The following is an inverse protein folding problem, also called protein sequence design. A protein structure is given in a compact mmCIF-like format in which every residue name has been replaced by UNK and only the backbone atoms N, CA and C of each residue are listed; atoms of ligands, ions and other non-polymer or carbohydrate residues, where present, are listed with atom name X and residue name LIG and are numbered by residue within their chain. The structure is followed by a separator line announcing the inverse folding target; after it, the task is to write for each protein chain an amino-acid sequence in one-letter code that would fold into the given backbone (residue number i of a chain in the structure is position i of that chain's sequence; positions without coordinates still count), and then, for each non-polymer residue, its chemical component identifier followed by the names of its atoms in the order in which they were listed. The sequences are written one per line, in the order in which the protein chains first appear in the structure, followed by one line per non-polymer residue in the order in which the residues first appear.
data_IF_848685255116
#
_entry.id   IF_848685255116
#
_cell.length_a   1.000
_cell.length_b   1.000
_cell.length_c   1.000
_cell.angle_alpha   90.00
_cell.angle_beta   90.00
_cell.angle_gamma   90.00
#
_symmetry.space_group_name_H-M   'P 1'
#
loop_
_entity.id
_entity.type
_entity.pdbx_description
1 polymer ?
#
# COMPACT_ATOMS: atom_id res chain seq x y z
N UNK A 1 4.32 14.21 -11.88
CA UNK A 1 4.27 14.95 -10.97
C UNK A 1 5.74 14.76 -9.84
N UNK A 2 6.18 16.01 -10.04
CA UNK A 2 7.79 15.47 -8.78
C UNK A 2 7.28 15.76 -7.48
N UNK A 3 7.79 14.60 -6.64
CA UNK A 3 7.47 14.94 -5.28
C UNK A 3 8.17 16.59 -4.80
N UNK A 4 8.50 17.59 -5.21
CA UNK A 4 8.77 19.21 -5.32
C UNK A 4 7.67 19.31 -6.02
N UNK A 5 7.12 18.94 -7.06
CA UNK A 5 5.65 20.03 -7.72
C UNK A 5 4.99 19.33 -6.85
N UNK A 6 4.47 18.04 -6.14
CA UNK A 6 3.33 17.76 -4.88
C UNK A 6 3.20 18.94 -3.67
N UNK A 7 4.53 18.90 -3.57
CA UNK A 7 4.81 19.64 -2.38
C UNK A 7 4.57 21.12 -2.16
N UNK A 8 4.87 21.93 -3.51
CA UNK A 8 4.41 22.77 -3.83
C UNK A 8 2.98 23.22 -3.82
N UNK A 9 1.83 22.03 -4.72
CA UNK A 9 0.85 21.99 -4.65
C UNK A 9 0.37 22.18 -3.29
N UNK A 10 0.82 21.29 -2.11
CA UNK A 10 -0.01 21.54 -0.70
C UNK A 10 0.35 22.48 0.55
N UNK A 11 1.56 23.27 0.10
CA UNK A 11 1.77 24.57 0.61
C UNK A 11 1.08 25.95 -0.46
N UNK A 12 0.93 25.69 -1.47
CA UNK A 12 0.06 26.57 -2.15
C UNK A 12 -1.56 26.38 -1.64
N UNK A 13 -2.01 25.35 -1.84
CA UNK A 13 -3.26 24.99 -1.06
C UNK A 13 -3.76 25.12 0.47
N UNK A 14 -2.87 24.82 1.25
CA UNK A 14 -2.83 25.49 2.86
C UNK A 14 -1.94 26.33 3.19
N UNK A 15 -1.06 27.11 2.74
CA UNK A 15 -0.49 28.40 2.61
C UNK A 15 -1.61 29.63 2.88
N UNK A 16 -2.70 29.25 1.98
CA UNK A 16 -3.59 30.27 2.00
C UNK A 16 -4.91 30.32 3.08
N UNK A 17 -4.42 29.10 4.08
CA UNK A 17 -5.53 29.24 4.93
C UNK A 17 -5.08 29.82 6.24
N UNK A 18 -5.20 30.72 6.73
CA UNK A 18 -4.04 31.46 7.82
C UNK A 18 -3.94 31.33 9.56
N UNK A 19 -4.60 29.78 9.48
CA UNK A 19 -3.92 29.06 10.98
C UNK A 19 -3.82 27.54 10.45
N UNK A 20 -2.61 27.14 9.71
CA UNK A 20 -2.36 25.59 9.63
C UNK A 20 -1.70 24.97 10.27
N UNK A 21 -2.81 24.17 11.58
CA UNK A 21 -2.39 23.12 11.59
C UNK A 21 -1.00 22.26 10.78
N UNK A 22 0.11 22.23 11.39
CA UNK A 22 1.40 21.74 10.57
C UNK A 22 0.77 19.83 10.63
N UNK A 23 -0.11 19.71 11.72
CA UNK A 23 -0.17 18.14 11.69
C UNK A 23 -1.48 17.68 10.69
N UNK A 24 -1.79 18.44 10.40
CA UNK A 24 -3.03 18.33 9.38
C UNK A 24 -2.28 18.57 7.43
N UNK A 25 -1.07 19.62 7.43
CA UNK A 25 -0.46 19.63 6.49
C UNK A 25 0.52 18.03 6.46
N UNK A 26 0.90 17.70 7.49
CA UNK A 26 2.10 16.73 7.37
C UNK A 26 0.94 15.09 6.80
N UNK A 27 -0.42 15.04 7.13
CA UNK A 27 -1.47 14.06 6.84
C UNK A 27 -1.75 14.46 6.10
N UNK A 28 -2.17 15.65 4.97
CA UNK A 28 -2.46 15.66 3.57
C UNK A 28 -1.41 15.38 2.84
N UNK A 29 0.01 15.64 3.09
CA UNK A 29 1.48 15.53 2.38
C UNK A 29 1.59 13.92 2.65
N UNK A 30 1.15 13.31 3.35
CA UNK A 30 1.20 11.60 4.12
C UNK A 30 -0.03 11.10 2.77
N UNK A 31 -0.91 11.48 2.90
CA UNK A 31 -2.28 11.05 1.91
C UNK A 31 -1.35 11.24 0.51
N UNK A 32 -1.27 12.52 -0.06
CA UNK A 32 -0.69 12.93 -1.19
C UNK A 32 0.22 12.05 -1.90
N UNK A 33 1.17 12.11 -0.82
CA UNK A 33 2.14 10.54 -1.40
C UNK A 33 1.83 9.36 -0.84
N UNK A 34 0.89 9.00 -0.26
CA UNK A 34 0.41 7.39 -0.47
C UNK A 34 -0.42 7.93 -1.58
N UNK A 35 -0.98 8.46 -2.31
CA UNK A 35 -2.17 8.32 -3.59
C UNK A 35 -0.75 8.62 -4.71
N UNK A 36 -0.30 9.34 -4.55
CA UNK A 36 0.94 9.71 -5.63
C UNK A 36 1.75 8.16 -5.50
N UNK A 37 2.87 7.80 -4.48
CA UNK A 37 3.19 6.80 -4.44
C UNK A 37 1.90 5.11 -4.59
N UNK A 38 0.91 5.08 -4.49
CA UNK A 38 -0.09 4.39 -5.15
C UNK A 38 -0.22 4.45 -6.73
N UNK A 39 0.15 5.58 -7.13
CA UNK A 39 0.61 5.75 -9.13
C UNK A 39 1.62 5.75 -9.62
N UNK A 40 2.83 5.68 -8.88
CA UNK A 40 3.97 5.80 -9.91
C UNK A 40 5.01 4.96 -8.55
N UNK A 41 6.05 4.43 -9.85
CA UNK A 41 7.12 3.85 -9.16
C UNK A 41 7.68 4.42 -8.25
N UNK A 42 8.03 4.05 -7.18
CA UNK A 42 8.45 4.80 -5.87
C UNK A 42 10.14 4.98 -6.11
N UNK A 43 10.39 6.32 -6.44
CA UNK A 43 11.59 6.19 -6.39
C UNK A 43 11.81 7.34 -5.17
N UNK A 44 13.29 7.10 -4.43
CA UNK A 44 13.38 7.52 -3.19
C UNK A 44 13.48 8.99 -2.52
N UNK A 45 12.27 8.84 -2.15
CA UNK A 45 12.62 10.81 -1.44
C UNK A 45 13.69 11.02 -0.46
N UNK A 46 14.31 12.26 -0.92
CA UNK A 46 15.63 12.63 -0.43
C UNK A 46 15.74 12.80 0.83
N UNK A 47 14.77 13.17 1.96
CA UNK A 47 14.75 14.00 2.93
C UNK A 47 14.22 13.27 4.68
N UNK A 48 14.31 12.42 4.67
CA UNK A 48 14.37 11.33 6.43
C UNK A 48 14.73 10.86 6.37
N UNK A 49 15.79 11.43 7.52
CA UNK A 49 16.68 11.28 8.86
C UNK A 49 17.71 10.52 8.05
N UNK A 50 18.89 10.88 7.54
CA UNK A 50 20.43 9.93 7.28
C UNK A 50 19.98 8.92 8.38
N UNK A 51 20.32 7.76 8.23
CA UNK A 51 20.53 6.70 8.91
C UNK A 51 22.41 6.78 8.64
N UNK A 52 23.41 6.84 9.88
CA UNK A 52 24.70 7.23 9.21
C UNK A 52 25.28 6.48 8.02
N UNK A 53 26.13 6.97 7.56
CA UNK A 53 26.77 6.42 6.28
C UNK A 53 27.42 5.57 6.57
N UNK A 54 26.88 4.36 6.77
CA UNK A 54 27.55 2.94 6.49
C UNK A 54 26.57 2.51 5.27
N UNK A 55 27.38 2.32 3.89
CA UNK A 55 27.19 1.63 2.95
C UNK A 55 26.34 0.11 3.00
N UNK A 56 24.73 0.54 2.68
CA UNK A 56 24.23 -0.54 2.56
C UNK A 56 23.12 0.28 1.17
N UNK A 57 22.99 -0.79 0.27
CA UNK A 57 22.28 -0.46 -1.36
C UNK A 57 20.78 -0.06 -0.51
N UNK A 58 20.61 1.29 -0.96
CA UNK A 58 18.62 1.56 -0.69
C UNK A 58 18.09 0.48 -1.65
N UNK A 59 17.13 0.10 -0.86
CA UNK A 59 16.32 -0.94 -1.63
C UNK A 59 15.08 -0.30 -2.39
N UNK A 60 15.24 -1.17 -3.73
CA UNK A 60 15.00 -0.55 -4.95
C UNK A 60 13.20 -0.65 -5.00
N UNK A 61 12.89 -1.61 -3.96
CA UNK A 61 11.80 -2.37 -4.36
C UNK A 61 10.79 -2.29 -2.48
N UNK A 62 9.29 -1.85 -2.74
CA UNK A 62 8.61 -2.27 -1.52
C UNK A 62 9.02 -3.56 -0.45
N UNK A 63 9.01 -4.55 -1.01
CA UNK A 63 9.76 -5.94 -0.36
C UNK A 63 10.97 -5.02 -0.07
N UNK A 64 12.10 -5.04 -0.95
CA UNK A 64 13.27 -4.79 -0.57
C UNK A 64 13.34 -3.64 1.01
N UNK A 65 12.43 -2.49 0.80
CA UNK A 65 11.79 -1.77 2.36
C UNK A 65 11.64 -2.34 3.38
N UNK A 66 10.48 -3.27 3.05
CA UNK A 66 10.00 -3.74 4.27
C UNK A 66 11.10 -4.99 5.21
N UNK A 67 11.78 -5.58 3.98
CA UNK A 67 12.77 -6.74 4.56
C UNK A 67 13.84 -5.93 5.22
N UNK A 68 14.70 -4.65 4.90
CA UNK A 68 15.68 -3.89 5.41
C UNK A 68 15.05 -3.35 6.72
N UNK A 69 13.47 -3.18 7.04
CA UNK A 69 13.22 -2.62 8.27
C UNK A 69 12.67 -3.91 9.33
N UNK A 70 12.67 -5.22 8.87
CA UNK A 70 12.97 -6.40 9.90
C UNK A 70 13.97 -6.75 9.97
N UNK A 71 15.22 -6.69 9.10
CA UNK A 71 16.38 -6.64 9.67
C UNK A 71 16.76 -5.85 10.72
N UNK A 72 16.50 -4.27 10.47
CA UNK A 72 16.92 -3.27 11.42
C UNK A 72 16.78 -3.58 12.63
N UNK A 73 15.28 -4.14 13.15
CA UNK A 73 14.43 -4.51 14.34
C UNK A 73 14.90 -5.78 14.57
N UNK A 74 15.18 -6.70 13.90
CA UNK A 74 15.77 -7.70 14.50
C UNK A 74 17.28 -8.36 14.73
N UNK A 75 17.83 -7.59 13.64
CA UNK A 75 19.15 -7.86 13.60
C UNK A 75 19.26 -8.90 12.49
N UNK A 76 18.48 -9.53 12.04
CA UNK A 76 18.43 -10.46 10.77
C UNK A 76 17.92 -10.67 9.89
N UNK A 77 17.67 -10.75 8.66
CA UNK A 77 16.87 -11.04 7.38
C UNK A 77 16.40 -11.94 7.81
N UNK A 78 14.83 -11.33 7.08
CA UNK A 78 13.40 -12.10 7.27
C UNK A 78 13.94 -13.89 6.55
N UNK A 79 13.27 -14.89 7.32
CA UNK A 79 13.14 -15.93 7.18
C UNK A 79 11.82 -16.33 6.50
N UNK A 80 11.95 -17.60 6.07
CA UNK A 80 10.63 -17.48 4.99
C UNK A 80 8.89 -17.50 5.47
N UNK A 81 8.74 -17.87 6.56
CA UNK A 81 7.64 -17.59 7.73
C UNK A 81 7.42 -15.96 7.66
N UNK A 82 8.45 -15.28 8.32
CA UNK A 82 8.66 -13.58 8.51
C UNK A 82 8.51 -13.23 7.35
N UNK A 83 8.97 -13.35 5.88
CA UNK A 83 8.57 -13.26 4.57
C UNK A 83 6.91 -12.93 4.21
N UNK A 84 6.81 -14.40 4.52
CA UNK A 84 5.11 -14.36 4.32
C UNK A 84 4.57 -13.50 4.68
N UNK A 85 4.70 -13.18 6.03
CA UNK A 85 3.69 -12.65 7.06
C UNK A 85 4.09 -11.06 6.74
N UNK A 86 5.21 -10.72 6.07
CA UNK A 86 5.46 -9.17 5.28
C UNK A 86 4.53 -9.04 4.16
N UNK A 87 4.38 -10.24 3.43
CA UNK A 87 3.64 -10.41 1.70
C UNK A 87 2.29 -10.38 2.33
N UNK A 88 1.59 -10.95 3.37
CA UNK A 88 0.23 -11.09 4.08
C UNK A 88 -0.45 -10.03 4.16
N UNK A 89 0.30 -8.93 4.92
CA UNK A 89 0.60 -7.24 5.37
C UNK A 89 0.68 -6.45 4.01
N UNK A 90 1.49 -7.16 2.96
CA UNK A 90 1.60 -6.03 2.06
C UNK A 90 0.31 -6.37 1.15
N UNK A 91 -0.36 -7.52 0.76
CA UNK A 91 -1.27 -7.91 -0.08
C UNK A 91 -2.84 -7.60 0.92
N UNK A 92 -2.70 -7.03 2.37
CA UNK A 92 -3.70 -6.50 2.98
C UNK A 92 -3.76 -5.28 2.90
N UNK A 93 -3.12 -4.61 2.66
CA UNK A 93 -2.50 -3.02 2.38
C UNK A 93 -3.42 -2.74 1.59
N UNK A 94 -2.95 -3.54 0.22
CA UNK A 94 -3.88 -3.58 -0.88
C UNK A 94 -5.31 -3.52 -1.10
N UNK A 95 -5.93 -4.48 -0.53
CA UNK A 95 -6.98 -4.26 0.15
C UNK A 95 -7.77 -3.34 0.54
N UNK A 96 -6.97 -2.77 1.81
CA UNK A 96 -7.36 -1.36 2.30
C UNK A 96 -7.24 -0.29 1.76
N UNK A 97 -6.94 -0.21 0.17
CA UNK A 97 -6.60 0.69 -0.38
C UNK A 97 -7.52 0.46 -1.38
N UNK A 98 -8.32 -0.24 -1.43
CA UNK A 98 -9.92 -0.24 -2.11
C UNK A 98 -11.10 0.19 -1.44
N UNK A 99 -10.50 0.86 0.25
CA UNK A 99 -11.38 1.53 1.17
C UNK A 99 -11.24 2.95 0.79
N UNK A 100 -12.39 3.97 1.33
CA UNK A 100 -11.70 5.33 1.49
C UNK A 100 -12.27 5.25 3.01
N UNK A 101 -11.68 6.41 3.67
CA UNK A 101 -12.64 6.46 5.86
C UNK A 101 -13.73 6.87 5.58
N UNK A 102 -14.86 6.92 6.22
CA UNK A 102 -15.81 7.68 6.33
C UNK A 102 -15.97 8.90 7.15
N UNK A 103 -15.63 9.86 6.82
CA UNK A 103 -15.26 11.24 8.09
C UNK A 103 -16.29 10.81 8.71
N UNK A 104 -17.69 10.25 8.65
CA UNK A 104 -19.21 10.88 9.58
C UNK A 104 -18.79 9.33 10.36
N UNK A 105 -18.45 7.98 9.95
CA UNK A 105 -18.75 7.25 10.69
C UNK A 105 -17.73 6.57 10.86
N UNK A 106 -17.36 5.46 11.77
CA UNK A 106 -16.32 4.23 12.30
C UNK A 106 -16.44 3.48 11.10
N UNK A 107 -16.06 3.69 10.06
CA UNK A 107 -16.07 2.62 9.31
C UNK A 107 -15.02 2.89 7.71
N UNK A 108 -15.46 2.18 6.83
CA UNK A 108 -14.96 2.43 5.49
C UNK A 108 -16.06 2.13 4.10
N UNK A 109 -16.18 2.53 3.39
CA UNK A 109 -16.38 2.38 2.16
C UNK A 109 -15.89 2.05 1.21
N UNK A 110 -16.71 1.40 0.50
CA UNK A 110 -15.40 1.07 -1.12
C UNK A 110 -15.37 2.16 -2.52
N UNK A 111 -14.28 2.55 -2.45
CA UNK A 111 -13.88 3.33 -3.35
C UNK A 111 -14.31 3.51 -4.52
N UNK A 112 -14.69 4.73 -4.82
CA UNK A 112 -14.58 4.86 -6.49
C UNK A 112 -14.00 4.27 -7.39
N UNK A 113 -12.56 3.51 -7.00
CA UNK A 113 -11.31 3.09 -7.05
C UNK A 113 -11.64 1.55 -8.12
N UNK A 114 -13.01 0.95 -6.93
CA UNK A 114 -13.41 -0.26 -7.17
C UNK A 114 -14.25 -0.65 -8.96
N UNK A 115 -14.55 0.67 -9.20
CA UNK A 115 -15.24 0.60 -10.83
C UNK A 115 -14.13 1.00 -11.38
N UNK A 116 -12.93 1.27 -11.56
CA UNK A 116 -11.77 2.00 -12.45
C UNK A 116 -11.42 0.75 -12.70
N UNK A 117 -11.40 -0.13 -11.74
CA UNK A 117 -11.01 -1.52 -11.84
C UNK A 117 -11.39 -2.43 -12.36
N UNK A 118 -12.74 -2.35 -12.58
CA UNK A 118 -13.86 -3.28 -13.18
C UNK A 118 -14.45 -4.31 -11.83
N UNK A 119 -13.86 -3.76 -10.78
CA UNK A 119 -13.97 -5.15 -9.69
C UNK A 119 -15.60 -4.79 -8.98
N UNK A 120 -16.44 -3.70 -9.92
CA UNK A 120 -18.02 -4.01 -9.45
C UNK A 120 -18.43 -4.94 -9.85
N UNK A 121 -17.23 -5.76 -11.22
CA UNK A 121 -18.40 -6.41 -11.65
C UNK A 121 -17.98 -7.92 -10.99
N UNK A 122 -17.13 -8.03 -9.63
CA UNK A 122 -16.58 -9.47 -9.28
C UNK A 122 -18.05 -9.54 -8.16
N UNK A 123 -18.13 -10.97 -7.86
CA UNK A 123 -19.05 -11.07 -6.60
C UNK A 123 -17.63 -11.27 -5.64
N UNK A 124 -17.90 -9.97 -4.72
CA UNK A 124 -17.39 -9.67 -3.38
C UNK A 124 -18.02 -9.21 -2.54
N UNK A 125 -17.55 -9.88 -1.00
CA UNK A 125 -18.79 -9.44 0.32
C UNK A 125 -17.31 -7.83 0.56
N UNK A 126 -17.65 -6.67 0.56
CA UNK A 126 -16.68 -5.81 0.48
C UNK A 126 -16.92 -5.70 2.04
N UNK A 127 -17.80 -5.95 2.75
CA UNK A 127 -17.97 -5.55 4.34
C UNK A 127 -16.86 -6.87 5.17
N UNK A 128 -16.19 -8.09 4.77
CA UNK A 128 -15.32 -8.65 5.29
C UNK A 128 -14.12 -9.09 4.48
N UNK A 129 -13.86 -8.50 3.15
CA UNK A 129 -12.81 -8.92 2.42
C UNK A 129 -11.38 -8.60 3.05
N UNK A 130 -10.53 -9.61 2.67
CA UNK A 130 -9.65 -9.66 3.92
C UNK A 130 -8.36 -11.41 3.45
N UNK A 131 -7.08 -11.05 3.52
CA UNK A 131 -6.26 -11.98 3.29
C UNK A 131 -6.47 -12.97 5.03
N UNK A 132 -6.79 -14.00 3.99
CA UNK A 132 -6.11 -14.70 5.38
C UNK A 132 -4.87 -15.82 5.01
N UNK A 133 -4.36 -15.96 4.14
CA UNK A 133 -2.86 -16.91 4.44
C UNK A 133 -2.00 -16.22 3.06
N UNK A 134 -0.71 -15.85 3.14
CA UNK A 134 -0.02 -16.42 2.19
C UNK A 134 1.32 -16.73 2.55
N UNK A 135 1.77 -17.27 1.35
CA UNK A 135 3.22 -17.88 1.14
C UNK A 135 3.77 -17.39 0.24
N UNK A 136 4.60 -17.76 0.14
CA UNK A 136 5.73 -16.84 -0.89
C UNK A 136 5.74 -17.25 -2.19
N UNK A 137 4.97 -17.60 -2.63
CA UNK A 137 4.14 -17.98 -3.66
C UNK A 137 2.57 -17.74 -3.80
N UNK A 138 1.79 -17.64 -3.27
CA UNK A 138 0.39 -17.60 -3.06
C UNK A 138 -0.08 -16.60 -1.99
N UNK A 139 -0.97 -16.31 -2.64
CA UNK A 139 -1.97 -15.41 -1.44
C UNK A 139 -3.34 -15.86 -1.22
N UNK A 140 -4.06 -16.31 -0.22
CA UNK A 140 -5.40 -16.78 -0.11
C UNK A 140 -6.24 -15.06 0.26
N UNK A 141 -7.27 -14.79 -0.18
CA UNK A 141 -8.26 -14.48 0.14
C UNK A 141 -10.10 -14.72 0.12
N UNK A 142 -10.42 -14.59 1.58
CA UNK A 142 -11.78 -14.88 2.06
C UNK A 142 -12.56 -13.73 1.59
N UNK A 143 -14.05 -14.14 0.92
CA UNK A 143 -15.32 -13.39 1.17
C UNK A 143 -15.22 -12.51 -0.53
N UNK A 144 -14.76 -13.47 -1.39
CA UNK A 144 -14.29 -13.05 -2.81
C UNK A 144 -14.47 -14.29 -3.57
N UNK A 145 -15.53 -14.36 -4.66
CA UNK A 145 -15.85 -15.48 -5.63
C UNK A 145 -14.61 -15.62 -5.83
N UNK A 146 -14.23 -17.54 -6.31
CA UNK A 146 -12.99 -17.82 -6.97
C UNK A 146 -13.39 -17.31 -8.40
N UNK A 147 -14.03 -16.40 -8.91
CA UNK A 147 -14.24 -16.15 -10.69
C UNK A 147 -13.84 -14.56 -10.34
N UNK A 148 -13.80 -14.09 -9.37
CA UNK A 148 -13.48 -12.67 -8.90
C UNK A 148 -11.77 -11.95 -8.97
N UNK A 149 -11.86 -12.30 -10.94
CA UNK A 149 -10.60 -12.10 -11.85
C UNK A 149 -10.22 -10.79 -11.42
N UNK A 150 -10.96 -9.68 -11.59
CA UNK A 150 -10.58 -8.77 -11.41
C UNK A 150 -10.09 -8.06 -9.63
N UNK A 151 -10.17 -8.52 -9.22
CA UNK A 151 -9.29 -8.34 -7.56
C UNK A 151 -8.22 -8.92 -7.84
N UNK A 152 -8.39 -10.76 -8.27
CA UNK A 152 -7.37 -11.32 -8.56
C UNK A 152 -5.95 -10.60 -9.29
N UNK A 153 -6.67 -9.99 -10.34
CA UNK A 153 -5.50 -9.28 -11.13
C UNK A 153 -5.05 -8.12 -10.82
N UNK A 154 -5.78 -7.29 -10.09
CA UNK A 154 -5.22 -6.17 -9.79
C UNK A 154 -4.27 -6.49 -8.09
N UNK A 155 -4.14 -7.50 -6.88
CA UNK A 155 -3.79 -8.10 -6.44
C UNK A 155 -2.71 -8.40 -6.76
N UNK A 156 -2.61 -9.09 -7.67
CA UNK A 156 -1.46 -10.37 -8.68
C UNK A 156 -0.39 -9.09 -8.95
N UNK A 157 -0.59 -7.88 -10.24
CA UNK A 157 -0.17 -7.21 -10.42
C UNK A 157 0.67 -5.72 -9.51
N UNK A 158 -0.33 -5.77 -8.48
CA UNK A 158 0.29 -4.67 -7.41
C UNK A 158 1.35 -5.38 -6.84
N UNK A 159 1.05 -6.62 -6.40
CA UNK A 159 2.14 -7.35 -5.75
C UNK A 159 3.54 -7.85 -6.29
N UNK A 160 2.93 -7.52 -7.70
CA UNK A 160 4.27 -7.58 -8.38
C UNK A 160 5.47 -6.40 -8.46
N UNK A 161 4.72 -5.45 -8.57
CA UNK A 161 5.28 -4.43 -8.53
C UNK A 161 6.19 -3.72 -6.81
N UNK A 162 5.35 -4.44 -6.05
CA UNK A 162 6.51 -4.62 -4.80
C UNK A 162 7.45 -4.95 -4.76
N UNK A 163 7.67 -5.64 -5.88
CA UNK A 163 8.64 -7.03 -5.81
C UNK A 163 8.11 -8.30 -5.36
N UNK A 164 6.58 -8.73 -5.00
CA UNK A 164 6.38 -10.06 -5.01
C UNK A 164 5.83 -10.67 -6.09
N UNK A 165 6.34 -11.79 -6.30
CA UNK A 165 5.87 -12.79 -7.84
C UNK A 165 5.05 -13.68 -6.66
N UNK A 166 3.03 -13.73 -6.52
CA UNK A 166 2.84 -14.60 -6.30
C UNK A 166 1.12 -14.68 -7.15
N UNK A 167 0.93 -15.91 -7.12
CA UNK A 167 -0.99 -16.04 -7.29
C UNK A 167 -1.74 -15.66 -6.09
N UNK A 168 -2.36 -15.48 -6.50
CA UNK A 168 -3.96 -14.80 -6.17
C UNK A 168 -4.77 -15.52 -6.23
N UNK A 169 -5.16 -16.22 -4.93
CA UNK A 169 -6.39 -17.05 -5.14
C UNK A 169 -7.95 -16.02 -4.02
N UNK A 170 -9.06 -16.22 -4.53
CA UNK A 170 -9.92 -15.96 -3.79
C UNK A 170 -11.03 -17.08 -3.49
N UNK A 171 -11.54 -16.98 -2.58
CA UNK A 171 -12.53 -18.22 -1.96
C UNK A 171 -13.99 -17.05 -1.20
N UNK A 172 -14.64 -18.21 -1.32
CA UNK A 172 -15.93 -17.61 -0.71
C UNK A 172 -16.33 -18.74 0.50
#
# INVERSE_FOLDING_TARGET
MTIEEAWKAVLNTYGRTAHGDPVAALRAFALAVLEDAFQVDMVPSPNWGRPSEHTMAEPTTYRGWQEFYHRARYGKAPGRKAQAAILKRAAQRCIEWLYDPTPDDIGWHASPRIKAYGMDQDAINWGDLRVVEATLRTTWIEEASPDAVHLQRFLHDRLARWGWEVAVVTEW
#
